data_IF_109145024362
#
_entry.id   IF_109145024362
#
_cell.length_a   1.000
_cell.length_b   1.000
_cell.length_c   1.000
_cell.angle_alpha   90.00
_cell.angle_beta   90.00
_cell.angle_gamma   90.00
#
_symmetry.space_group_name_H-M   'P 1'
#
loop_
_entity.id
_entity.type
_entity.pdbx_description
1 polymer ?
#
# COMPACT_ATOMS: atom_id res chain seq x y z
N UNK A 1 1.63 -35.58 -31.55
CA UNK A 1 2.21 -34.24 -31.64
C UNK A 1 2.79 -33.80 -30.16
N UNK A 2 4.22 -33.75 -29.70
CA UNK A 2 4.67 -33.25 -28.56
C UNK A 2 5.67 -31.79 -28.56
N UNK A 3 4.80 -31.02 -28.12
CA UNK A 3 5.45 -29.83 -28.01
C UNK A 3 6.77 -29.78 -27.20
N UNK A 4 7.82 -29.50 -27.56
CA UNK A 4 8.96 -29.33 -26.78
C UNK A 4 9.73 -28.36 -26.97
N UNK A 5 8.98 -27.75 -25.09
CA UNK A 5 9.41 -26.28 -24.83
C UNK A 5 11.45 -26.37 -24.62
N UNK A 6 11.92 -25.38 -25.94
CA UNK A 6 13.22 -25.37 -25.65
C UNK A 6 13.88 -24.49 -24.23
N UNK A 7 14.83 -25.00 -23.74
CA UNK A 7 14.97 -24.45 -22.39
C UNK A 7 15.73 -23.54 -22.43
N UNK A 8 15.69 -22.16 -22.11
CA UNK A 8 16.69 -21.15 -22.21
C UNK A 8 18.03 -21.65 -21.65
N UNK A 9 19.47 -21.66 -22.05
CA UNK A 9 20.42 -21.91 -22.15
C UNK A 9 21.13 -20.92 -21.43
N UNK A 10 21.95 -21.37 -20.43
CA UNK A 10 22.85 -20.07 -19.55
C UNK A 10 23.39 -19.42 -20.34
N UNK A 11 23.95 -18.71 -20.88
CA UNK A 11 24.61 -17.65 -21.66
C UNK A 11 26.35 -17.79 -20.76
N UNK A 12 27.26 -18.67 -21.48
CA UNK A 12 28.60 -18.86 -21.56
C UNK A 12 29.07 -17.33 -22.05
N UNK A 13 30.08 -17.27 -21.06
CA UNK A 13 31.31 -15.69 -21.34
C UNK A 13 32.15 -16.08 -22.98
N UNK A 14 31.45 -15.07 -23.63
CA UNK A 14 31.75 -15.77 -25.00
C UNK A 14 33.51 -14.21 -24.93
N UNK A 15 34.43 -15.33 -24.91
CA UNK A 15 36.06 -14.76 -25.41
C UNK A 15 35.57 -14.15 -26.79
N UNK A 16 36.33 -13.32 -26.96
CA UNK A 16 36.30 -12.32 -27.86
C UNK A 16 38.07 -12.27 -28.10
N UNK A 17 38.37 -12.68 -29.55
CA UNK A 17 39.84 -13.04 -29.53
C UNK A 17 40.93 -11.12 -30.14
N UNK A 18 39.83 -10.47 -30.32
CA UNK A 18 40.28 -8.77 -30.43
C UNK A 18 39.23 -8.17 -29.89
N UNK A 19 39.35 -6.91 -30.21
CA UNK A 19 38.71 -5.36 -29.94
C UNK A 19 38.35 -5.49 -31.27
N UNK A 20 38.22 -5.74 -32.29
CA UNK A 20 37.01 -5.42 -33.68
C UNK A 20 36.19 -6.29 -33.68
N UNK A 21 35.97 -7.67 -33.29
CA UNK A 21 35.54 -8.92 -32.92
C UNK A 21 34.31 -8.03 -32.20
N UNK A 22 34.69 -8.07 -30.69
CA UNK A 22 33.91 -6.99 -29.82
C UNK A 22 32.80 -6.20 -30.47
N UNK A 23 33.43 -5.16 -30.90
CA UNK A 23 32.76 -4.23 -31.77
C UNK A 23 31.52 -4.49 -32.79
N UNK A 24 32.31 -5.66 -33.53
CA UNK A 24 31.22 -6.18 -34.68
C UNK A 24 30.40 -7.00 -34.29
N UNK A 25 30.36 -7.74 -33.12
CA UNK A 25 29.76 -8.67 -31.87
C UNK A 25 28.45 -7.53 -31.70
N UNK A 26 28.85 -6.29 -31.08
CA UNK A 26 28.05 -5.30 -30.29
C UNK A 26 27.24 -4.82 -31.29
N UNK A 27 27.68 -4.29 -32.63
CA UNK A 27 26.64 -3.83 -33.75
C UNK A 27 26.03 -4.96 -34.08
N UNK A 28 26.13 -6.45 -34.38
CA UNK A 28 25.67 -7.13 -34.97
C UNK A 28 24.20 -7.64 -34.13
N UNK A 29 24.58 -7.51 -32.82
CA UNK A 29 23.00 -7.72 -31.80
C UNK A 29 22.15 -6.29 -31.56
N UNK A 30 23.00 -5.14 -31.60
CA UNK A 30 21.97 -4.11 -31.63
C UNK A 30 21.30 -3.90 -32.94
N UNK A 31 21.71 -4.57 -33.96
CA UNK A 31 20.72 -4.89 -35.48
C UNK A 31 19.79 -5.59 -35.05
N UNK A 32 19.64 -7.03 -34.69
CA UNK A 32 19.27 -8.31 -34.05
C UNK A 32 18.54 -7.40 -32.84
N UNK A 33 18.31 -6.57 -32.26
CA UNK A 33 17.52 -5.89 -31.59
C UNK A 33 16.30 -5.18 -31.89
N UNK A 34 17.45 -4.28 -32.79
CA UNK A 34 16.38 -3.48 -33.59
C UNK A 34 15.09 -4.18 -34.39
N UNK A 35 15.52 -5.02 -35.27
CA UNK A 35 15.14 -5.95 -36.22
C UNK A 35 14.00 -6.82 -35.47
N UNK A 36 14.20 -7.37 -34.04
CA UNK A 36 13.28 -7.74 -33.23
C UNK A 36 12.27 -6.72 -32.97
N UNK A 37 12.40 -5.86 -32.09
CA UNK A 37 11.99 -4.76 -31.88
C UNK A 37 10.80 -4.18 -32.92
N UNK A 38 11.17 -4.21 -34.38
CA UNK A 38 10.63 -3.85 -35.69
C UNK A 38 9.29 -4.82 -35.76
N UNK A 39 10.02 -6.40 -35.60
CA UNK A 39 9.14 -7.25 -35.74
C UNK A 39 7.91 -7.42 -34.84
N UNK A 40 8.59 -7.19 -33.62
CA UNK A 40 7.30 -7.45 -32.45
C UNK A 40 6.34 -6.16 -32.68
N UNK A 41 6.72 -4.99 -33.12
CA UNK A 41 5.71 -4.12 -33.38
C UNK A 41 5.01 -4.12 -34.83
N UNK A 42 5.36 -4.50 -35.58
CA UNK A 42 4.30 -5.28 -36.70
C UNK A 42 3.67 -6.29 -36.33
N UNK A 43 3.96 -7.14 -35.57
CA UNK A 43 2.71 -8.14 -34.79
C UNK A 43 2.00 -7.72 -34.05
N UNK A 44 2.68 -6.62 -32.80
CA UNK A 44 1.27 -5.85 -32.23
C UNK A 44 0.26 -5.48 -32.81
N UNK A 45 0.56 -5.02 -34.28
CA UNK A 45 -0.07 -4.23 -35.00
C UNK A 45 -1.67 -5.27 -35.39
N UNK A 46 -0.95 -5.99 -36.15
CA UNK A 46 -1.80 -7.32 -36.92
C UNK A 46 -2.48 -8.04 -35.51
N UNK A 47 -2.46 -8.17 -34.57
CA UNK A 47 -3.12 -8.35 -33.31
C UNK A 47 -4.23 -7.85 -32.81
N UNK A 48 -5.44 -8.29 -33.04
CA UNK A 48 -6.97 -7.98 -32.85
C UNK A 48 -6.52 -7.14 -30.92
N UNK A 49 -6.66 -5.38 -30.77
CA UNK A 49 -6.18 -5.57 -29.71
C UNK A 49 -6.58 -6.65 -28.22
N UNK A 50 -5.74 -6.99 -27.96
CA UNK A 50 -6.56 -8.47 -26.49
C UNK A 50 -6.75 -7.71 -25.36
N UNK A 51 -7.68 -6.58 -25.53
CA UNK A 51 -8.76 -5.81 -25.38
C UNK A 51 -9.72 -6.22 -25.71
N UNK A 52 -10.09 -6.64 -26.75
CA UNK A 52 -11.46 -7.49 -27.43
C UNK A 52 -11.66 -8.28 -27.14
N UNK A 53 -10.79 -9.55 -26.35
CA UNK A 53 -11.58 -10.92 -25.73
C UNK A 53 -11.40 -10.64 -24.75
N UNK A 54 -11.17 -9.72 -23.96
CA UNK A 54 -11.24 -10.03 -22.90
C UNK A 54 -13.10 -10.19 -22.22
N UNK A 55 -13.49 -11.07 -21.99
CA UNK A 55 -14.89 -11.36 -21.95
C UNK A 55 -15.49 -10.60 -20.51
N UNK A 56 -15.04 -9.90 -19.55
CA UNK A 56 -14.96 -8.59 -18.61
C UNK A 56 -15.19 -7.93 -19.67
N UNK A 57 -15.15 -7.09 -20.32
CA UNK A 57 -15.10 -5.90 -20.83
C UNK A 57 -16.53 -5.41 -21.46
N UNK A 58 -17.53 -4.63 -20.72
CA UNK A 58 -18.49 -4.39 -20.89
C UNK A 58 -18.28 -2.72 -21.34
N UNK A 59 -19.19 -2.27 -22.43
CA UNK A 59 -19.18 -0.80 -22.73
C UNK A 59 -17.78 -0.23 -22.89
N UNK A 60 -16.64 -1.01 -23.11
CA UNK A 60 -15.20 -0.85 -22.62
C UNK A 60 -14.57 -0.60 -21.75
N UNK A 61 -14.86 -0.51 -20.51
CA UNK A 61 -14.83 -0.56 -19.26
C UNK A 61 -14.50 -2.31 -18.68
N UNK A 62 -12.96 -2.69 -18.53
CA UNK A 62 -12.93 -4.05 -17.80
C UNK A 62 -13.51 -4.04 -16.52
N UNK A 63 -14.83 -4.90 -16.10
CA UNK A 63 -15.43 -5.10 -14.95
C UNK A 63 -15.06 -5.86 -14.20
N UNK A 64 -14.40 -5.82 -12.90
CA UNK A 64 -13.43 -6.79 -12.13
C UNK A 64 -15.00 -7.57 -11.11
N UNK A 65 -15.07 -8.37 -10.98
CA UNK A 65 -16.02 -9.01 -9.69
C UNK A 65 -15.25 -9.78 -8.83
N UNK A 66 -16.08 -9.62 -7.20
CA UNK A 66 -15.76 -9.78 -6.29
C UNK A 66 -16.58 -11.47 -5.88
N UNK A 67 -17.53 -11.37 -6.51
CA UNK A 67 -18.49 -12.56 -6.71
C UNK A 67 -19.43 -12.64 -7.94
N UNK A 68 -19.76 -13.46 -8.38
CA UNK A 68 -20.70 -13.48 -9.39
C UNK A 68 -22.09 -12.62 -9.03
N UNK A 69 -22.33 -11.86 -10.08
CA UNK A 69 -23.38 -10.74 -9.68
C UNK A 69 -22.79 -9.12 -9.03
N UNK A 70 -21.79 -9.36 -8.47
CA UNK A 70 -21.33 -8.71 -7.71
C UNK A 70 -19.76 -7.69 -8.10
N UNK A 71 -19.62 -7.05 -8.89
CA UNK A 71 -18.77 -6.18 -9.21
C UNK A 71 -18.26 -5.32 -7.96
N UNK A 72 -16.37 -5.26 -8.16
CA UNK A 72 -15.70 -4.47 -7.47
C UNK A 72 -15.66 -3.00 -7.93
N UNK A 73 -16.47 -2.54 -7.74
CA UNK A 73 -16.55 -1.11 -8.16
C UNK A 73 -15.59 -0.16 -8.26
N UNK A 74 -15.45 -0.03 -6.89
CA UNK A 74 -14.00 0.93 -6.82
C UNK A 74 -12.76 0.89 -7.46
N UNK A 75 -12.73 -0.53 -7.92
CA UNK A 75 -11.19 -1.26 -8.42
C UNK A 75 -11.52 -1.25 -9.93
N UNK A 76 -12.25 -1.30 -10.31
CA UNK A 76 -12.88 -1.20 -11.75
C UNK A 76 -12.63 0.22 -12.47
N UNK A 77 -13.40 1.24 -11.39
CA UNK A 77 -13.31 2.40 -12.10
C UNK A 77 -11.96 3.17 -11.94
N UNK A 78 -11.39 2.73 -11.06
CA UNK A 78 -9.82 3.26 -10.69
C UNK A 78 -8.64 2.97 -11.98
N UNK A 79 -9.18 1.33 -11.64
CA UNK A 79 -8.01 0.95 -13.49
C UNK A 79 -8.63 1.42 -14.74
N UNK A 80 -9.79 1.68 -14.99
CA UNK A 80 -10.25 2.22 -15.68
C UNK A 80 -9.94 3.76 -16.37
N UNK A 81 -9.96 4.63 -14.95
CA UNK A 81 -9.52 5.84 -14.82
C UNK A 81 -8.04 5.87 -15.44
N UNK A 82 -7.06 5.47 -14.71
CA UNK A 82 -5.74 5.48 -14.89
C UNK A 82 -5.28 4.71 -16.40
N UNK A 83 -5.89 3.31 -17.15
CA UNK A 83 -5.76 3.48 -18.59
C UNK A 83 -6.00 4.30 -19.54
N UNK A 84 -7.14 5.28 -18.57
CA UNK A 84 -7.71 6.28 -19.98
C UNK A 84 -6.75 7.49 -19.73
N UNK A 85 -6.03 7.61 -18.52
CA UNK A 85 -4.98 8.62 -18.46
C UNK A 85 -3.59 8.03 -19.01
N UNK A 86 -2.96 6.79 -18.77
CA UNK A 86 -2.26 6.22 -19.97
C UNK A 86 -2.40 6.63 -21.14
N UNK A 87 -3.47 6.12 -21.34
CA UNK A 87 -3.91 6.84 -23.12
C UNK A 87 -3.77 8.40 -23.68
N UNK A 88 -4.37 8.67 -22.58
CA UNK A 88 -3.86 10.22 -22.83
C UNK A 88 -2.45 10.84 -23.03
N UNK A 89 -2.22 10.19 -22.28
CA UNK A 89 -0.14 10.80 -22.34
C UNK A 89 0.56 10.42 -23.66
N UNK A 90 -0.27 8.45 -24.33
CA UNK A 90 0.54 8.17 -24.93
C UNK A 90 -0.10 8.92 -26.50
N UNK A 91 -1.10 9.64 -26.20
CA UNK A 91 -1.82 10.05 -27.58
C UNK A 91 -1.46 12.17 -27.52
N UNK A 92 -0.39 12.07 -26.36
CA UNK A 92 0.25 13.66 -26.18
C UNK A 92 -0.99 14.69 -25.55
N UNK A 93 -2.10 14.48 -25.35
CA UNK A 93 -3.04 15.03 -24.92
C UNK A 93 -2.64 15.92 -23.56
N UNK A 94 -3.50 16.90 -23.37
CA UNK A 94 -3.25 17.10 -21.69
C UNK A 94 -4.27 16.46 -21.16
N UNK A 95 -3.20 15.70 -20.08
CA UNK A 95 -4.40 15.08 -18.75
C UNK A 95 -4.56 16.00 -17.65
N UNK A 96 -5.93 16.36 -17.84
CA UNK A 96 -6.74 16.82 -16.99
C UNK A 96 -7.25 16.41 -16.06
N UNK A 97 -7.62 16.66 -14.76
CA UNK A 97 -8.47 16.43 -14.02
C UNK A 97 -10.00 16.05 -14.11
N UNK A 98 -10.03 16.87 -14.73
CA UNK A 98 -11.84 16.75 -15.36
C UNK A 98 -12.20 15.22 -16.33
N UNK A 99 -11.24 14.95 -17.49
CA UNK A 99 -11.10 14.10 -17.85
C UNK A 99 -10.64 12.71 -17.52
N UNK A 100 -9.92 12.81 -15.93
CA UNK A 100 -9.63 11.79 -15.54
C UNK A 100 -11.01 11.48 -14.64
N UNK A 101 -12.16 12.24 -14.02
CA UNK A 101 -13.09 12.19 -13.23
C UNK A 101 -13.99 11.46 -14.31
N UNK A 102 -14.19 12.38 -15.39
CA UNK A 102 -15.20 12.03 -16.46
C UNK A 102 -15.59 10.19 -16.78
N UNK A 103 -13.75 9.91 -16.88
CA UNK A 103 -13.81 8.41 -16.64
C UNK A 103 -14.16 7.51 -16.00
N UNK A 104 -13.44 8.18 -14.62
CA UNK A 104 -14.18 7.61 -13.05
C UNK A 104 -15.64 7.40 -13.42
N UNK A 105 -16.46 8.77 -13.25
CA UNK A 105 -17.59 8.54 -13.26
C UNK A 105 -18.38 7.27 -14.33
N UNK A 106 -17.91 7.36 -15.76
CA UNK A 106 -18.61 6.55 -16.50
C UNK A 106 -18.60 5.19 -16.08
N UNK A 107 -16.81 4.74 -15.89
CA UNK A 107 -16.99 3.40 -15.55
C UNK A 107 -17.97 3.27 -14.05
N UNK A 108 -17.81 3.83 -13.11
CA UNK A 108 -19.00 4.10 -11.98
C UNK A 108 -20.39 3.26 -12.25
N UNK A 109 -20.62 4.49 -13.28
CA UNK A 109 -22.40 3.95 -14.01
C UNK A 109 -22.15 2.42 -14.76
N UNK A 110 -21.32 2.40 -15.39
CA UNK A 110 -21.18 0.80 -15.81
C UNK A 110 -21.00 -0.45 -15.07
N UNK A 111 -19.94 0.08 -14.10
CA UNK A 111 -19.93 -1.13 -13.30
C UNK A 111 -21.30 -1.33 -12.13
N UNK A 112 -21.80 -0.26 -11.46
CA UNK A 112 -22.96 0.02 -11.22
C UNK A 112 -24.37 -1.12 -11.61
N UNK A 113 -24.64 -0.55 -12.81
CA UNK A 113 -25.56 -0.91 -14.05
C UNK A 113 -25.18 -2.87 -14.29
N UNK A 114 -24.07 -3.27 -13.91
CA UNK A 114 -23.81 -4.42 -14.23
C UNK A 114 -23.78 -5.58 -13.05
N UNK A 115 -23.57 -4.75 -12.16
CA UNK A 115 -22.96 -5.44 -10.69
C UNK A 115 -23.32 -4.69 -9.04
N UNK A 116 -24.19 -4.00 -9.40
CA UNK A 116 -24.86 -3.75 -8.16
C UNK A 116 -24.76 -4.62 -6.89
N UNK A 117 -25.47 -5.57 -7.51
CA UNK A 117 -25.75 -6.72 -6.26
C UNK A 117 -26.94 -5.79 -5.20
N UNK A 118 -27.73 -5.44 -5.34
CA UNK A 118 -28.59 -4.53 -4.54
C UNK A 118 -28.08 -3.51 -3.37
N UNK A 119 -27.26 -3.04 -4.12
CA UNK A 119 -26.25 -1.86 -3.38
C UNK A 119 -26.64 -0.75 -4.34
N UNK A 120 -26.86 0.52 -3.25
CA UNK A 120 -26.89 1.62 -3.57
C UNK A 120 -26.09 2.67 -4.51
N UNK A 121 -25.96 3.55 -5.09
CA UNK A 121 -25.07 4.46 -5.28
C UNK A 121 -24.67 4.47 -4.39
N UNK A 122 -23.17 4.95 -4.64
CA UNK A 122 -22.41 5.44 -3.21
C UNK A 122 -21.42 6.05 -4.33
N UNK A 123 -21.52 7.28 -4.83
CA UNK A 123 -20.69 8.26 -5.64
C UNK A 123 -19.85 8.39 -4.63
N UNK A 124 -18.77 8.35 -4.64
CA UNK A 124 -17.28 9.29 -3.76
C UNK A 124 -17.98 11.16 -3.82
N UNK A 125 -17.79 12.18 -3.29
CA UNK A 125 -18.30 13.66 -3.25
C UNK A 125 -17.05 13.93 -4.26
N UNK A 126 -17.40 15.15 -4.76
CA UNK A 126 -16.46 15.74 -6.12
C UNK A 126 -14.94 16.09 -5.38
N UNK A 127 -15.07 16.58 -4.22
CA UNK A 127 -13.73 16.82 -3.36
C UNK A 127 -12.83 16.14 -4.20
N UNK A 128 -13.52 14.58 -3.27
CA UNK A 128 -12.91 13.05 -3.30
C UNK A 128 -12.45 12.47 -4.75
N UNK A 129 -13.06 12.60 -5.94
CA UNK A 129 -12.78 12.65 -7.14
C UNK A 129 -11.76 13.37 -7.97
N UNK A 130 -11.62 14.81 -7.11
CA UNK A 130 -10.50 15.46 -7.41
C UNK A 130 -9.24 15.28 -6.81
N UNK A 131 -9.12 14.60 -5.69
CA UNK A 131 -8.20 14.23 -5.03
C UNK A 131 -7.24 12.52 -5.81
N UNK A 132 -8.60 12.19 -5.89
CA UNK A 132 -8.18 10.42 -7.08
C UNK A 132 -7.42 11.13 -7.99
N UNK A 133 -8.30 11.93 -9.21
CA UNK A 133 -7.29 12.12 -10.54
C UNK A 133 -6.53 12.71 -10.00
N UNK A 134 -5.69 13.72 -8.98
CA UNK A 134 -4.62 14.41 -8.81
C UNK A 134 -3.71 13.30 -8.63
N UNK A 135 -4.26 11.82 -7.81
CA UNK A 135 -3.24 11.01 -7.63
C UNK A 135 -3.25 9.59 -8.90
N UNK A 136 -4.26 9.84 -9.71
CA UNK A 136 -4.36 9.03 -10.81
C UNK A 136 -2.97 9.74 -11.88
N UNK A 137 -2.86 10.93 -12.05
CA UNK A 137 -2.08 11.76 -12.61
C UNK A 137 -0.48 11.87 -12.22
N UNK A 138 -0.59 11.68 -10.88
CA UNK A 138 0.87 11.62 -10.28
C UNK A 138 1.16 10.00 -10.61
N UNK A 139 0.20 9.37 -10.60
CA UNK A 139 1.41 8.02 -10.61
C UNK A 139 1.57 7.58 -12.26
N UNK A 140 0.66 8.05 -13.13
CA UNK A 140 0.97 8.21 -14.80
C UNK A 140 2.15 8.86 -14.94
N UNK A 141 2.71 10.25 -14.41
CA UNK A 141 3.52 10.93 -14.48
C UNK A 141 4.45 10.88 -13.59
N UNK A 142 4.97 9.85 -12.30
CA UNK A 142 5.96 9.94 -11.41
C UNK A 142 6.20 8.99 -12.45
N UNK A 143 5.62 8.10 -13.83
CA UNK A 143 6.29 6.76 -14.01
C UNK A 143 7.71 7.30 -14.83
N UNK A 144 8.55 7.02 -14.08
CA UNK A 144 9.85 6.88 -15.14
C UNK A 144 11.00 7.43 -13.83
N UNK A 145 11.14 6.79 -12.83
CA UNK A 145 12.22 6.43 -12.07
C UNK A 145 12.34 4.89 -10.97
N UNK A 146 10.93 4.13 -12.15
CA UNK A 146 11.35 2.43 -11.14
C UNK A 146 10.94 1.31 -12.09
N UNK A 147 12.02 0.90 -11.83
CA UNK A 147 11.76 -0.69 -12.87
C UNK A 147 11.41 -0.95 -14.26
N UNK A 148 12.20 -0.72 -14.89
CA UNK A 148 11.93 -1.60 -16.26
C UNK A 148 12.70 -3.06 -15.49
N UNK A 149 11.88 -4.28 -14.89
CA UNK A 149 12.78 -5.10 -14.32
C UNK A 149 11.63 -5.50 -12.91
N UNK A 150 10.38 -5.32 -13.17
CA UNK A 150 9.78 -5.96 -11.87
C UNK A 150 9.46 -7.28 -12.59
N UNK A 151 10.51 -8.46 -12.83
CA UNK A 151 10.37 -10.00 -12.42
C UNK A 151 9.84 -9.80 -11.08
N UNK A 152 8.81 -10.31 -10.69
CA UNK A 152 8.87 -10.62 -9.25
C UNK A 152 10.13 -12.12 -9.08
N UNK A 153 10.57 -11.06 -7.88
CA UNK A 153 11.95 -11.91 -7.36
C UNK A 153 12.15 -10.83 -6.01
N UNK A 154 11.95 -11.53 -5.24
CA UNK A 154 12.49 -10.45 -3.79
C UNK A 154 14.09 -10.63 -3.28
N UNK A 155 14.60 -9.63 -3.58
CA UNK A 155 15.88 -9.37 -3.81
C UNK A 155 15.77 -8.02 -3.01
N UNK A 156 16.12 -7.76 -2.19
CA UNK A 156 16.73 -6.76 -1.16
C UNK A 156 17.66 -5.90 -2.17
N UNK A 157 17.60 -5.28 -3.04
CA UNK A 157 18.72 -4.88 -3.78
C UNK A 157 18.83 -3.30 -3.09
N UNK A 158 19.64 -2.80 -2.36
CA UNK A 158 19.86 -2.04 -1.87
C UNK A 158 19.68 -0.35 -2.09
N UNK A 159 19.38 0.17 -1.43
CA UNK A 159 18.26 1.51 -1.01
C UNK A 159 19.77 2.08 -0.62
N UNK A 160 19.72 3.06 -1.59
CA UNK A 160 20.82 4.32 -2.28
C UNK A 160 21.80 5.47 -1.09
N UNK A 161 22.44 5.67 -1.15
CA UNK A 161 23.36 6.01 0.20
C UNK A 161 22.40 7.31 0.57
N UNK A 162 21.76 7.96 -0.63
CA UNK A 162 21.17 9.17 -1.07
C UNK A 162 19.78 8.79 -0.04
N UNK A 163 19.21 7.10 -0.48
CA UNK A 163 17.93 7.21 0.36
C UNK A 163 17.96 6.77 1.96
N UNK A 164 19.59 6.06 2.02
CA UNK A 164 19.66 5.81 3.80
C UNK A 164 19.78 7.50 4.33
N UNK A 165 20.63 7.82 3.54
CA UNK A 165 20.20 9.58 4.55
C UNK A 165 19.13 10.33 4.48
N UNK A 166 18.37 10.05 3.24
CA UNK A 166 17.21 11.16 3.72
C UNK A 166 16.45 10.02 4.65
N UNK A 167 16.19 8.69 4.39
CA UNK A 167 15.25 7.96 5.51
C UNK A 167 15.75 8.51 7.09
N UNK A 168 17.31 8.57 7.44
CA UNK A 168 17.52 8.87 8.40
C UNK A 168 17.67 10.15 9.67
N UNK A 169 17.38 11.57 8.10
CA UNK A 169 17.27 12.52 8.36
C UNK A 169 15.65 13.32 8.20
N UNK A 170 14.84 11.88 7.94
CA UNK A 170 13.16 11.93 8.04
C UNK A 170 12.47 12.00 9.52
N UNK A 171 13.40 11.04 10.31
CA UNK A 171 12.98 10.67 11.32
C UNK A 171 13.62 11.52 12.50
N UNK A 172 14.65 12.08 11.86
CA UNK A 172 15.38 13.27 12.48
C UNK A 172 14.96 14.66 12.70
N UNK A 173 14.20 14.86 11.21
CA UNK A 173 13.38 16.44 11.36
C UNK A 173 11.76 16.02 12.07
N UNK A 174 11.49 15.12 12.09
CA UNK A 174 10.20 14.72 12.73
C UNK A 174 10.37 14.96 14.32
N UNK A 175 11.22 14.09 14.63
CA UNK A 175 11.69 14.83 16.35
C UNK A 175 11.95 16.14 16.65
N UNK A 176 12.65 16.87 15.59
CA UNK A 176 12.80 18.06 16.10
C UNK A 176 11.92 18.98 15.95
N UNK A 177 10.85 18.68 15.09
CA UNK A 177 9.51 19.52 15.28
C UNK A 177 9.23 18.77 16.34
N UNK A 178 8.86 17.65 16.58
CA UNK A 178 7.64 17.14 17.73
C UNK A 178 8.75 18.28 19.39
N UNK A 179 10.05 18.22 18.75
CA UNK A 179 10.54 18.51 20.20
C UNK A 179 9.96 20.09 20.38
N UNK A 180 10.21 20.84 18.93
CA UNK A 180 9.58 22.48 19.10
C UNK A 180 8.55 22.76 19.40
N UNK A 181 7.31 21.57 19.35
CA UNK A 181 5.88 22.23 19.75
C UNK A 181 5.85 21.87 21.43
N UNK A 182 6.73 21.26 22.25
CA UNK A 182 7.66 21.30 23.96
C UNK A 182 7.98 22.86 24.06
N UNK A 183 8.85 23.38 22.73
CA UNK A 183 9.14 24.87 23.36
C UNK A 183 8.96 25.76 24.09
N UNK A 184 7.41 25.57 24.15
CA UNK A 184 6.22 26.51 24.93
C UNK A 184 5.82 25.78 25.43
N UNK A 185 6.01 25.72 27.23
CA UNK A 185 5.16 24.68 27.57
C UNK A 185 3.96 25.35 28.07
N UNK A 186 3.65 26.52 27.59
CA UNK A 186 2.17 27.28 28.01
C UNK A 186 1.47 27.33 26.52
N UNK A 187 1.87 26.80 25.47
CA UNK A 187 1.11 26.94 24.49
C UNK A 187 0.39 25.80 24.40
N UNK A 188 -1.18 25.42 23.70
CA UNK A 188 -2.46 24.92 23.80
C UNK A 188 -2.32 23.68 23.70
N UNK A 189 -1.10 23.02 22.82
CA UNK A 189 -0.62 21.99 22.58
C UNK A 189 0.18 20.98 23.86
N UNK A 190 0.76 21.61 23.93
CA UNK A 190 1.79 21.60 25.53
C UNK A 190 0.92 21.39 26.73
N UNK A 191 -0.05 22.15 27.00
CA UNK A 191 -1.20 22.14 27.84
C UNK A 191 -2.22 21.29 28.04
N UNK A 192 -2.84 21.00 26.49
CA UNK A 192 -3.63 19.61 26.44
C UNK A 192 -2.96 18.20 26.69
N UNK A 193 -1.57 18.57 26.09
CA UNK A 193 -0.44 16.61 26.41
C UNK A 193 -0.36 16.67 27.77
N UNK A 194 -0.29 17.63 28.56
CA UNK A 194 0.29 17.77 30.14
C UNK A 194 -1.38 17.03 30.92
N UNK A 195 -2.74 17.75 30.27
CA UNK A 195 -3.87 17.58 31.16
C UNK A 195 -4.06 16.05 30.63
N UNK A 196 -4.04 15.16 29.45
CA UNK A 196 -4.23 14.15 29.60
C UNK A 196 -3.41 12.95 30.19
N UNK A 197 -2.06 13.98 30.80
CA UNK A 197 -1.09 13.05 31.21
C UNK A 197 -1.53 13.28 32.76
N UNK A 198 -2.07 14.38 33.02
CA UNK A 198 -2.74 14.47 34.70
C UNK A 198 -3.81 13.64 34.53
N UNK A 199 -4.71 13.72 33.55
CA UNK A 199 -6.18 12.78 33.62
C UNK A 199 -5.53 11.10 33.85
N UNK A 200 -4.55 10.75 33.14
CA UNK A 200 -4.04 9.30 32.82
C UNK A 200 -2.98 8.67 34.14
N UNK A 201 -2.80 9.79 35.38
CA UNK A 201 -1.93 9.74 36.22
C UNK A 201 -3.34 9.72 37.72
N UNK A 202 -4.37 10.46 37.35
CA UNK A 202 -5.46 10.11 38.08
C UNK A 202 -5.93 8.89 38.39
N UNK A 203 -6.40 8.10 36.75
CA UNK A 203 -6.69 7.00 36.59
C UNK A 203 -5.44 6.32 37.28
N UNK A 204 -5.11 6.36 36.69
CA UNK A 204 -3.49 5.15 37.84
C UNK A 204 -3.73 5.55 39.14
N UNK A 205 -3.54 6.00 39.66
CA UNK A 205 -3.86 6.48 41.45
C UNK A 205 -5.71 5.89 41.93
N UNK A 206 -6.63 6.19 41.01
CA UNK A 206 -7.86 5.46 41.32
C UNK A 206 -7.60 4.13 41.38
N UNK A 207 -7.18 3.51 39.78
CA UNK A 207 -6.99 2.14 39.89
C UNK A 207 -6.24 1.43 40.83
N UNK A 208 -5.22 2.37 41.62
CA UNK A 208 -4.51 1.63 42.05
C UNK A 208 -4.77 1.60 44.02
N UNK A 209 -5.51 2.57 44.21
CA UNK A 209 -6.45 2.56 45.35
C UNK A 209 -8.02 1.57 45.06
N UNK A 210 -8.45 1.30 43.99
CA UNK A 210 -9.71 0.01 43.99
C UNK A 210 -8.66 -1.29 44.19
N UNK A 211 -7.77 -1.66 43.38
CA UNK A 211 -6.67 -2.90 43.75
C UNK A 211 -6.43 -3.32 44.85
N UNK A 212 -6.22 -1.89 45.80
CA UNK A 212 -5.20 -2.04 47.09
C UNK A 212 -6.62 -2.42 47.78
N UNK A 213 -7.91 -1.94 47.53
CA UNK A 213 -9.18 -2.46 48.95
C UNK A 213 -9.76 -3.73 48.56
N UNK A 214 -9.83 -3.92 46.63
CA UNK A 214 -10.51 -5.39 46.78
C UNK A 214 -9.09 -6.68 47.50
N UNK A 215 -7.81 -6.30 47.39
CA UNK A 215 -6.93 -7.24 48.35
C UNK A 215 -7.22 -7.20 49.45
N UNK A 216 -7.61 -5.98 50.07
CA UNK A 216 -8.14 -6.07 51.71
C UNK A 216 -9.08 -6.99 51.91
N UNK A 217 -10.19 -6.28 51.01
CA UNK A 217 -11.46 -7.16 51.40
C UNK A 217 -11.48 -8.67 50.85
N UNK A 218 -10.65 -9.09 50.27
CA UNK A 218 -10.21 -10.69 50.09
C UNK A 218 -9.49 -11.12 51.31
N UNK A 219 -8.79 -10.39 51.86
CA UNK A 219 -8.07 -10.98 53.09
C UNK A 219 -9.11 -11.10 54.14
N UNK A 220 -9.74 -10.08 54.29
CA UNK A 220 -11.23 -9.97 55.28
C UNK A 220 -11.83 -10.98 54.82
N UNK A 221 -13.00 -11.20 54.15
CA UNK A 221 -13.53 -12.33 53.53
C UNK A 221 -13.20 -13.54 53.59
N UNK A 222 -11.57 -13.88 53.42
CA UNK A 222 -10.83 -15.21 53.78
C UNK A 222 -10.84 -15.74 55.14
N UNK A 223 -10.59 -14.48 55.76
CA UNK A 223 -10.24 -14.81 57.16
C UNK A 223 -11.83 -15.28 58.08
N UNK A 224 -12.91 -14.23 57.65
CA UNK A 224 -14.27 -14.92 57.79
C UNK A 224 -14.54 -15.83 57.73
N UNK A 225 -13.97 -16.40 56.48
CA UNK A 225 -15.06 -17.89 56.05
C UNK A 225 -14.19 -18.85 56.96
N UNK A 226 -12.72 -18.76 57.03
CA UNK A 226 -11.93 -20.05 57.13
C UNK A 226 -11.25 -19.86 58.93
N UNK A 227 -11.11 -18.82 59.46
CA UNK A 227 -10.37 -18.24 60.71
C UNK A 227 -9.42 -18.15 60.57
N UNK A 228 -8.72 -18.15 59.20
CA UNK A 228 -6.95 -17.79 59.35
C UNK A 228 -7.26 -16.97 58.00
N UNK A 229 -5.70 -16.33 57.91
CA UNK A 229 -5.33 -15.36 56.76
C UNK A 229 -4.74 -16.25 55.85
N UNK A 230 -4.82 -15.63 54.25
CA UNK A 230 -4.48 -16.40 53.37
C UNK A 230 -3.15 -15.99 52.76
N UNK A 231 -2.25 -16.94 52.32
CA UNK A 231 -0.96 -16.24 52.22
C UNK A 231 -0.94 -15.31 50.79
N UNK A 232 0.11 -14.50 50.47
CA UNK A 232 0.98 -13.40 49.78
C UNK A 232 0.45 -14.54 48.39
N UNK A 233 0.99 -15.51 48.35
CA UNK A 233 0.78 -16.63 46.90
C UNK A 233 -0.43 -16.88 46.77
N UNK A 234 -1.09 -17.55 47.44
CA UNK A 234 -2.76 -17.46 47.11
C UNK A 234 -3.29 -15.95 46.95
N UNK A 235 -3.04 -15.11 47.75
CA UNK A 235 -3.94 -14.05 46.93
C UNK A 235 -3.35 -13.47 45.70
N UNK A 236 -2.59 -13.28 45.80
CA UNK A 236 -2.06 -13.21 43.99
C UNK A 236 -2.59 -14.06 43.06
N UNK A 237 -2.56 -15.13 42.96
CA UNK A 237 -3.06 -16.34 42.23
C UNK A 237 -4.59 -16.00 41.98
N UNK A 238 -5.26 -15.61 43.15
CA UNK A 238 -6.73 -15.62 43.03
C UNK A 238 -7.10 -14.41 42.03
N UNK A 239 -6.33 -13.12 42.92
CA UNK A 239 -6.43 -11.91 42.62
C UNK A 239 -5.71 -11.92 40.71
N UNK A 240 -5.30 -12.94 40.67
CA UNK A 240 -4.34 -12.32 39.41
C UNK A 240 -3.41 -11.29 39.25
N UNK A 241 -2.84 -10.79 40.35
CA UNK A 241 -1.91 -9.54 40.62
C UNK A 241 -0.36 -10.36 41.05
N UNK A 242 0.48 -9.58 40.61
CA UNK A 242 2.22 -9.84 41.13
C UNK A 242 1.98 -10.02 42.87
N UNK A 243 2.79 -10.75 43.82
CA UNK A 243 3.16 -10.82 44.70
C UNK A 243 3.64 -9.55 45.51
N UNK A 244 4.23 -8.41 44.92
CA UNK A 244 4.78 -7.23 44.50
C UNK A 244 3.93 -6.48 45.12
N UNK A 245 2.38 -6.52 44.12
CA UNK A 245 1.00 -5.86 44.34
C UNK A 245 0.60 -6.38 45.40
N UNK A 246 0.44 -7.21 46.02
CA UNK A 246 -0.48 -7.34 46.99
C UNK A 246 0.17 -7.58 48.42
#
# INVERSE_FOLDING_TARGET
MTNQITSVSPSRPQGFTSGRELINAVVARRLEAEDARGLFASVDKTLPDASALDGDRIEGVKVLWISPGRAARDETVFRHALATAHRLREADQRMTDAKIIDAYEYAYNVAQAVGADHRSSEMPPQRDRQTMARRVRGYVLSGSKTSRGSAFTGATAGVSARERKALSTMGRKGGKKAAQRWNDRNSTYAQNELNKLAKANQQRARKGRVSAREIANFFDDAYLQTGTYPTLKQASSELKVSEKTV
#
